data_IF_993344363904
#
_entry.id   IF_993344363904
#
_cell.length_a   1.000
_cell.length_b   1.000
_cell.length_c   1.000
_cell.angle_alpha   90.00
_cell.angle_beta   90.00
_cell.angle_gamma   90.00
#
_symmetry.space_group_name_H-M   'P 1'
#
loop_
_entity.id
_entity.type
_entity.pdbx_description
1 polymer ?
#
# COMPACT_ATOMS: atom_id res chain seq x y z
N UNK A 1 9.17 -13.37 5.70
CA UNK A 1 7.96 -12.52 4.57
C UNK A 1 7.02 -11.94 5.96
N UNK A 2 5.68 -11.62 5.30
CA UNK A 2 4.40 -11.16 5.96
C UNK A 2 3.62 -12.44 6.21
N UNK A 3 3.70 -13.39 5.20
CA UNK A 3 3.24 -14.59 5.28
C UNK A 3 3.27 -15.33 6.07
N UNK A 4 4.54 -15.56 7.40
CA UNK A 4 4.76 -16.12 8.37
C UNK A 4 3.46 -15.46 9.37
N UNK A 5 3.25 -14.62 9.26
CA UNK A 5 2.14 -14.10 10.34
C UNK A 5 1.27 -13.35 10.02
N UNK A 6 0.55 -13.43 8.45
CA UNK A 6 -0.84 -13.27 8.16
C UNK A 6 -1.03 -14.51 7.35
N UNK A 7 -2.27 -15.44 7.09
CA UNK A 7 -2.43 -16.65 6.49
C UNK A 7 -2.99 -16.30 5.45
N UNK A 8 -2.85 -16.55 4.31
CA UNK A 8 -3.82 -16.25 3.04
C UNK A 8 -5.43 -16.34 3.24
N UNK A 9 -5.93 -17.48 3.47
CA UNK A 9 -7.11 -17.24 4.11
C UNK A 9 -8.14 -16.85 4.28
N UNK A 10 -7.18 -15.85 5.72
CA UNK A 10 -7.75 -14.35 6.35
C UNK A 10 -7.75 -13.36 5.53
N UNK A 11 -6.65 -12.93 4.66
CA UNK A 11 -6.83 -11.82 3.06
C UNK A 11 -8.00 -12.25 2.57
N UNK A 12 -7.50 -13.04 1.78
CA UNK A 12 -9.12 -13.42 0.90
C UNK A 12 -10.75 -13.58 1.47
N UNK A 13 -10.46 -13.76 2.48
CA UNK A 13 -12.24 -13.15 3.64
C UNK A 13 -12.43 -11.92 3.72
N UNK A 14 -11.23 -11.27 4.57
CA UNK A 14 -11.73 -10.17 4.73
C UNK A 14 -11.89 -8.88 3.54
N UNK A 15 -11.01 -9.05 2.47
CA UNK A 15 -10.97 -7.93 1.22
C UNK A 15 -10.60 -6.29 2.06
N UNK A 16 -10.65 -6.19 2.87
CA UNK A 16 -10.31 -4.96 3.08
C UNK A 16 -9.38 -4.03 2.63
N UNK A 17 -8.07 -4.61 2.26
CA UNK A 17 -7.08 -4.14 1.35
C UNK A 17 -7.62 -3.75 -0.04
N UNK A 18 -8.46 -4.31 -0.39
CA UNK A 18 -8.96 -4.01 -2.01
C UNK A 18 -10.18 -2.85 -1.86
N UNK A 19 -10.71 -2.58 -0.86
CA UNK A 19 -11.32 -1.56 -0.93
C UNK A 19 -11.17 0.24 -0.45
N UNK A 20 -11.13 1.15 -1.44
CA UNK A 20 -10.78 2.50 -1.13
C UNK A 20 -12.22 3.52 -1.48
N UNK A 21 -11.64 4.37 -0.67
CA UNK A 21 -12.17 5.34 -0.55
C UNK A 21 -12.02 6.34 -1.77
N UNK A 22 -13.16 6.85 -2.08
CA UNK A 22 -12.80 7.74 -3.25
C UNK A 22 -11.50 8.99 -3.75
N UNK A 23 -10.94 9.39 -2.77
CA UNK A 23 -9.79 10.19 -2.89
C UNK A 23 -8.31 9.37 -2.03
N UNK A 24 -8.50 9.28 -2.14
CA UNK A 24 -7.53 8.42 -0.91
C UNK A 24 -6.00 8.11 -1.69
N UNK A 25 -5.47 8.46 -2.10
CA UNK A 25 -3.89 8.17 -2.26
C UNK A 25 -3.26 7.53 -1.31
N UNK A 26 -3.50 7.54 -0.24
CA UNK A 26 -3.25 6.61 1.20
C UNK A 26 -3.14 5.49 1.09
N UNK A 27 -4.57 4.66 0.41
CA UNK A 27 -4.88 3.50 0.71
C UNK A 27 -5.19 2.88 -1.01
N UNK A 28 -4.53 3.99 -1.39
CA UNK A 28 -4.80 3.24 -3.15
C UNK A 28 -3.15 2.96 -3.49
N UNK A 29 -2.86 1.78 -4.34
CA UNK A 29 -1.68 1.22 -5.03
C UNK A 29 -1.04 1.96 -5.47
N UNK A 30 0.50 1.91 -6.04
CA UNK A 30 1.30 3.01 -6.94
C UNK A 30 1.29 1.59 -7.59
N UNK A 31 1.24 1.54 -9.01
CA UNK A 31 1.91 1.22 -10.34
C UNK A 31 2.79 1.76 -11.18
N UNK A 32 3.93 1.09 -11.82
CA UNK A 32 4.75 1.94 -12.53
C UNK A 32 4.44 1.75 -13.89
N UNK A 33 4.90 2.87 -14.81
CA UNK A 33 4.81 2.75 -16.31
C UNK A 33 5.07 1.45 -17.13
N UNK A 34 5.98 0.76 -16.61
CA UNK A 34 6.30 -0.36 -17.14
C UNK A 34 5.50 -1.29 -16.83
N UNK A 35 5.03 -1.47 -15.85
CA UNK A 35 3.64 -2.15 -15.24
C UNK A 35 2.39 -2.11 -16.23
N UNK A 36 2.27 -0.94 -16.06
CA UNK A 36 1.01 -0.01 -16.43
C UNK A 36 0.38 -0.88 -18.11
N UNK A 37 1.64 -0.81 -19.12
CA UNK A 37 1.43 -1.52 -20.14
C UNK A 37 1.11 -3.58 -20.49
N UNK A 38 1.72 -3.78 -19.54
CA UNK A 38 1.14 -5.03 -19.29
C UNK A 38 0.16 -5.57 -18.99
N UNK A 39 -0.36 -4.71 -17.91
CA UNK A 39 -2.09 -4.64 -17.11
C UNK A 39 -2.92 -4.43 -18.26
N UNK A 40 -2.53 -3.16 -18.83
CA UNK A 40 -3.93 -2.84 -20.00
C UNK A 40 -3.55 -3.97 -20.80
N UNK A 41 -3.21 -5.27 -21.12
CA UNK A 41 -3.03 -6.19 -22.20
C UNK A 41 -3.96 -6.94 -21.06
N UNK A 42 -3.61 -7.28 -19.60
CA UNK A 42 -4.32 -8.47 -19.13
C UNK A 42 -5.59 -8.17 -19.05
N UNK A 43 -5.80 -7.02 -18.39
CA UNK A 43 -6.89 -6.23 -17.96
C UNK A 43 -7.67 -4.84 -19.20
N UNK A 44 -8.07 -5.37 -20.22
CA UNK A 44 -8.40 -4.21 -21.16
C UNK A 44 -9.13 -3.20 -20.54
N UNK A 45 -10.11 -4.12 -19.61
CA UNK A 45 -11.32 -2.61 -19.19
C UNK A 45 -10.81 -2.15 -18.03
N UNK A 46 -9.79 -1.96 -17.36
CA UNK A 46 -9.23 -1.91 -16.02
C UNK A 46 -9.00 -0.29 -16.10
N UNK A 47 -9.27 1.25 -15.85
CA UNK A 47 -9.14 1.85 -16.08
C UNK A 47 -8.11 2.71 -15.47
N UNK A 48 -7.15 3.49 -15.42
CA UNK A 48 -5.97 4.28 -14.91
C UNK A 48 -5.82 5.83 -14.54
N UNK A 49 -5.16 6.13 -14.03
CA UNK A 49 -4.91 7.56 -13.87
C UNK A 49 -3.18 8.13 -13.34
N UNK A 50 -3.23 8.98 -13.34
CA UNK A 50 -1.55 9.38 -12.61
C UNK A 50 -2.05 9.24 -11.12
N UNK A 51 -1.15 9.26 -10.46
CA UNK A 51 -1.04 9.08 -8.84
C UNK A 51 -0.44 10.61 -8.13
N UNK A 52 -1.18 11.18 -8.50
CA UNK A 52 -1.04 12.65 -8.16
C UNK A 52 -0.53 13.07 -6.57
N UNK A 53 0.20 13.72 -6.60
CA UNK A 53 0.66 13.93 -4.99
C UNK A 53 1.65 13.21 -4.63
N UNK A 54 2.16 11.57 -5.03
CA UNK A 54 2.94 10.84 -5.22
C UNK A 54 4.69 11.28 -4.81
N UNK A 55 4.85 12.13 -4.59
CA UNK A 55 6.36 11.98 -4.70
C UNK A 55 6.81 13.28 -6.05
N UNK A 56 7.97 13.36 -6.65
CA UNK A 56 8.22 14.14 -7.70
C UNK A 56 8.31 13.65 -8.98
N UNK A 57 7.69 11.94 -8.87
CA UNK A 57 8.07 11.25 -10.47
C UNK A 57 6.57 10.98 -11.17
N UNK A 58 6.50 11.97 -12.25
CA UNK A 58 5.40 11.83 -13.44
C UNK A 58 5.16 10.06 -14.19
N UNK A 59 5.40 9.27 -13.42
CA UNK A 59 5.25 8.17 -13.87
C UNK A 59 4.46 6.96 -12.86
N UNK A 60 4.11 7.61 -12.19
CA UNK A 60 3.38 7.07 -10.94
C UNK A 60 1.79 6.77 -11.81
N UNK A 61 1.31 5.65 -11.53
CA UNK A 61 -0.07 5.59 -11.91
C UNK A 61 -0.82 4.98 -10.28
N UNK A 62 -2.25 5.20 -10.52
CA UNK A 62 -2.87 4.31 -10.05
C UNK A 62 -4.26 3.91 -10.69
N UNK A 63 -4.85 2.76 -9.95
CA UNK A 63 -6.57 2.49 -10.73
C UNK A 63 -7.26 3.92 -10.75
N UNK A 64 -8.36 4.06 -11.87
CA UNK A 64 -9.60 5.08 -11.96
C UNK A 64 -10.87 4.31 -11.60
N UNK A 65 -11.10 4.18 -10.41
CA UNK A 65 -12.73 3.28 -9.75
C UNK A 65 -13.54 5.03 -9.80
N UNK A 66 -13.22 5.78 -10.14
CA UNK A 66 -14.24 7.02 -9.52
C UNK A 66 -16.18 6.62 -10.42
N UNK A 67 -16.08 5.97 -11.58
CA UNK A 67 -17.30 5.78 -11.52
C UNK A 67 -18.05 4.11 -10.94
N UNK A 68 -17.65 3.60 -10.06
CA UNK A 68 -18.36 2.67 -9.06
C UNK A 68 -18.62 3.24 -7.79
N UNK A 69 -18.21 4.64 -7.64
CA UNK A 69 -18.94 5.56 -6.54
C UNK A 69 -20.25 6.06 -7.01
N UNK A 70 -21.27 5.90 -5.99
CA UNK A 70 -22.80 5.80 -6.73
C UNK A 70 -23.21 7.36 -5.65
N UNK A 71 -22.20 7.56 -4.82
CA UNK A 71 -22.56 9.62 -3.65
C UNK A 71 -21.43 9.98 -4.25
N UNK A 72 -22.09 11.21 -3.26
CA UNK A 72 -20.70 12.24 -3.07
C UNK A 72 -20.13 12.21 -1.81
N UNK A 73 -20.23 11.03 -1.20
CA UNK A 73 -20.09 10.76 0.20
C UNK A 73 -18.07 10.77 -0.18
N UNK A 74 -17.27 11.69 0.54
CA UNK A 74 -15.67 10.77 0.21
C UNK A 74 -15.49 9.80 1.41
N UNK A 75 -16.56 9.38 2.09
CA UNK A 75 -16.03 8.00 2.94
C UNK A 75 -16.79 6.60 2.19
N UNK A 76 -17.30 6.99 0.91
CA UNK A 76 -18.29 6.09 -0.06
C UNK A 76 -16.82 5.07 -0.20
N UNK A 77 -16.68 3.81 -0.27
CA UNK A 77 -16.03 2.55 -0.41
C UNK A 77 -16.08 1.94 -2.29
N UNK A 78 -15.40 2.11 -3.14
CA UNK A 78 -15.17 1.34 -3.67
C UNK A 78 -14.18 0.21 -4.19
N UNK A 79 -14.42 -1.32 -4.49
CA UNK A 79 -13.49 -2.30 -5.11
C UNK A 79 -12.99 -1.98 -6.01
N UNK A 80 -11.49 -2.93 -5.75
CA UNK A 80 -10.19 -2.77 -6.35
C UNK A 80 -10.50 -3.30 -7.88
N UNK A 81 -10.43 -3.05 -8.82
CA UNK A 81 -10.21 -3.55 -9.99
C UNK A 81 -10.26 -4.87 -10.47
N UNK A 82 -9.15 -5.01 -9.37
CA UNK A 82 -8.53 -6.58 -9.48
C UNK A 82 -8.48 -7.64 -8.52
N UNK A 83 -10.10 -7.46 -7.52
CA UNK A 83 -10.46 -8.05 -6.58
C UNK A 83 -11.81 -9.42 -7.78
N UNK A 84 -11.26 -10.55 -7.65
CA UNK A 84 -12.53 -11.56 -7.58
C UNK A 84 -13.08 -11.57 -6.04
N UNK A 85 -14.30 -11.62 -6.31
CA UNK A 85 -15.05 -11.85 -5.12
C UNK A 85 -15.14 -13.42 -4.74
N UNK A 86 -14.80 -14.42 -4.97
CA UNK A 86 -14.62 -15.40 -4.97
C UNK A 86 -13.07 -16.07 -4.37
N UNK A 87 -12.50 -15.16 -5.11
CA UNK A 87 -10.53 -15.74 -5.46
C UNK A 87 -9.94 -14.97 -4.65
N UNK A 88 -9.95 -13.70 -4.48
CA UNK A 88 -9.09 -12.67 -4.04
C UNK A 88 -8.55 -11.95 -5.08
N UNK A 89 -7.50 -11.49 -5.11
CA UNK A 89 -6.84 -10.61 -5.83
C UNK A 89 -6.49 -11.11 -7.32
N UNK A 90 -6.74 -11.12 -8.41
CA UNK A 90 -6.72 -11.26 -9.69
C UNK A 90 -5.13 -11.00 -10.23
N UNK A 91 -4.16 -10.40 -9.93
CA UNK A 91 -2.79 -9.40 -10.06
C UNK A 91 -1.98 -10.94 -10.44
N UNK A 92 -1.09 -11.13 -11.34
CA UNK A 92 -0.27 -12.16 -11.39
C UNK A 92 1.04 -11.48 -9.92
N UNK A 93 1.99 -12.41 -9.47
CA UNK A 93 2.85 -11.72 -8.34
C UNK A 93 3.71 -10.87 -8.72
N UNK A 94 4.18 -10.54 -9.98
CA UNK A 94 4.92 -10.08 -10.56
C UNK A 94 4.45 -8.71 -10.96
N UNK A 95 3.08 -8.51 -10.95
CA UNK A 95 2.41 -7.50 -11.64
C UNK A 95 1.82 -6.71 -10.62
N UNK A 96 1.85 -7.52 -9.17
CA UNK A 96 1.46 -7.05 -8.04
C UNK A 96 1.91 -5.99 -7.45
N UNK A 97 1.56 -4.62 -6.87
CA UNK A 97 1.84 -3.50 -6.22
C UNK A 97 2.90 -3.96 -5.12
N UNK A 98 3.89 -3.13 -5.03
CA UNK A 98 4.67 -3.36 -3.79
C UNK A 98 3.68 -2.74 -2.84
N UNK A 99 3.29 -1.70 -2.63
CA UNK A 99 2.00 -1.58 -1.33
C UNK A 99 1.40 -2.75 -1.09
N UNK A 100 1.09 -3.34 -1.95
CA UNK A 100 0.31 -5.01 -1.79
C UNK A 100 0.92 -5.94 -0.99
N UNK A 101 2.10 -5.76 -1.85
CA UNK A 101 3.01 -6.90 -1.59
C UNK A 101 3.23 -6.36 0.30
N UNK A 102 3.48 -5.85 0.30
CA UNK A 102 3.83 -5.20 2.14
C UNK A 102 2.80 -4.95 3.35
N UNK A 103 1.22 -4.97 2.39
CA UNK A 103 0.46 -4.52 3.76
C UNK A 103 0.27 -6.16 4.43
N UNK A 104 -0.16 -4.84 5.62
CA UNK A 104 -0.56 -4.00 5.90
C UNK A 104 0.81 -2.90 6.83
N UNK A 105 1.57 -3.35 6.00
CA UNK A 105 3.02 -2.14 6.01
C UNK A 105 2.85 -1.31 5.26
N UNK A 106 3.67 0.06 5.91
CA UNK A 106 4.11 1.15 4.46
C UNK A 106 5.03 1.71 4.98
N UNK A 107 5.76 2.20 4.00
CA UNK A 107 6.15 3.33 4.44
C UNK A 107 6.09 4.75 4.53
N UNK A 108 6.45 5.67 5.22
CA UNK A 108 6.62 6.60 5.75
C UNK A 108 7.37 7.49 5.87
N UNK A 109 6.81 9.01 5.56
CA UNK A 109 8.12 10.16 6.01
C UNK A 109 7.68 10.32 7.24
N UNK A 110 8.83 10.15 8.05
CA UNK A 110 8.60 11.26 9.32
C UNK A 110 8.55 12.40 9.47
N UNK A 111 8.23 13.24 10.37
CA UNK A 111 7.87 14.85 10.49
C UNK A 111 9.37 15.28 10.62
N UNK A 112 10.06 15.97 10.00
CA UNK A 112 11.32 16.89 10.30
C UNK A 112 11.01 17.75 11.30
N UNK A 113 12.19 17.66 12.54
CA UNK A 113 12.38 18.16 13.15
C UNK A 113 13.04 19.57 12.66
N UNK A 114 13.73 19.91 11.81
CA UNK A 114 13.89 21.17 10.72
C UNK A 114 13.87 21.08 9.75
N UNK A 115 13.59 21.82 9.23
CA UNK A 115 13.53 22.22 7.45
C UNK A 115 14.88 21.84 6.78
N UNK A 116 16.31 21.98 7.39
CA UNK A 116 17.81 21.37 6.77
C UNK A 116 17.77 20.08 7.32
N UNK A 117 16.57 19.40 7.60
CA UNK A 117 17.06 17.82 8.13
C UNK A 117 16.20 16.96 6.64
N UNK A 118 17.44 16.01 6.79
CA UNK A 118 16.83 14.76 5.33
C UNK A 118 15.05 14.45 5.99
N UNK A 119 14.12 14.02 5.18
CA UNK A 119 13.13 13.27 5.54
C UNK A 119 13.86 11.78 6.27
N UNK A 120 13.37 11.25 7.21
CA UNK A 120 13.78 10.29 7.66
C UNK A 120 12.36 9.31 7.34
N UNK A 121 12.95 8.00 6.53
CA UNK A 121 11.61 7.23 6.11
C UNK A 121 12.17 5.95 7.76
N UNK A 122 10.55 5.36 7.62
CA UNK A 122 10.13 4.38 8.70
C UNK A 122 9.04 3.59 7.72
N UNK A 123 9.27 1.97 8.14
CA UNK A 123 7.77 1.50 7.98
C UNK A 123 7.09 1.20 9.09
N UNK A 124 5.41 1.56 8.82
CA UNK A 124 4.68 1.73 9.70
C UNK A 124 3.53 0.56 9.44
N UNK A 125 3.03 0.22 10.32
CA UNK A 125 1.71 -0.70 10.83
C UNK A 125 0.63 -0.01 10.76
N UNK A 126 -0.39 -0.48 9.71
CA UNK A 126 -1.70 -0.20 9.86
C UNK A 126 -2.32 -1.00 10.15
N UNK A 127 -3.14 -0.11 11.42
CA UNK A 127 -4.08 -0.99 11.92
C UNK A 127 -5.53 -1.58 11.87
N UNK A 128 -5.51 -1.05 10.41
CA UNK A 128 -7.08 -1.29 9.74
C UNK A 128 -6.94 -2.29 9.51
N UNK A 129 -5.69 -3.56 9.37
CA UNK A 129 -5.97 -4.80 8.76
C UNK A 129 -6.13 -5.99 10.44
N UNK A 130 -7.83 -6.45 9.77
CA UNK A 130 -8.16 -6.94 10.64
C UNK A 130 -7.70 -8.49 11.38
N UNK A 131 -6.71 -8.82 10.19
CA UNK A 131 -5.92 -10.28 11.02
C UNK A 131 -4.67 -10.18 11.41
N UNK A 132 -3.90 -8.81 11.24
CA UNK A 132 -2.36 -8.15 11.87
C UNK A 132 -3.35 -8.15 13.53
N UNK A 133 -4.38 -7.58 13.66
CA UNK A 133 -4.58 -7.28 14.73
C UNK A 133 -4.89 -7.99 15.81
N UNK A 134 -5.12 -9.75 15.60
CA UNK A 134 -4.42 -10.90 15.88
C UNK A 134 -3.43 -11.36 16.62
N UNK A 135 -2.19 -10.28 15.84
CA UNK A 135 -1.17 -10.78 16.17
C UNK A 135 -0.42 -9.36 16.95
N UNK A 136 0.31 -9.87 18.19
CA UNK A 136 1.01 -9.30 19.41
C UNK A 136 1.91 -8.28 18.03
N UNK A 137 2.71 -6.79 18.41
CA UNK A 137 2.91 -6.15 17.70
C UNK A 137 4.10 -6.59 17.93
N UNK A 138 4.73 -7.05 19.06
CA UNK A 138 5.71 -7.20 19.03
C UNK A 138 6.52 -8.47 17.32
N UNK A 139 5.67 -9.36 17.48
CA UNK A 139 6.18 -10.21 16.31
C UNK A 139 6.10 -9.31 15.14
N UNK A 140 5.49 -8.43 14.84
CA UNK A 140 5.67 -7.55 14.11
C UNK A 140 7.06 -6.62 13.62
N UNK A 141 7.72 -6.45 14.87
CA UNK A 141 8.61 -5.23 14.87
C UNK A 141 9.49 -6.55 14.76
N UNK A 142 9.65 -7.52 15.30
CA UNK A 142 10.48 -8.79 15.64
C UNK A 142 10.94 -9.07 13.69
N UNK A 143 9.94 -9.10 12.82
CA UNK A 143 9.71 -9.76 11.90
C UNK A 143 10.14 -8.65 10.87
N UNK A 144 10.19 -7.50 10.75
CA UNK A 144 10.64 -5.99 10.51
C UNK A 144 12.42 -6.12 10.61
N UNK A 145 12.83 -6.59 11.92
CA UNK A 145 13.78 -6.30 12.33
C UNK A 145 14.94 -7.25 11.91
N UNK A 146 14.37 -8.24 11.77
CA UNK A 146 14.64 -9.26 11.13
C UNK A 146 15.39 -9.19 9.80
N UNK A 147 14.99 -7.81 9.24
CA UNK A 147 16.12 -7.91 7.65
C UNK A 147 14.50 -7.53 6.80
N UNK A 148 13.09 -7.08 7.07
CA UNK A 148 12.12 -7.20 6.22
C UNK A 148 12.10 -5.77 6.55
N UNK A 149 12.30 -5.21 7.06
CA UNK A 149 12.30 -3.31 7.52
C UNK A 149 13.37 -2.86 6.15
N UNK A 150 14.57 -3.53 6.48
CA UNK A 150 15.63 -2.75 5.80
C UNK A 150 15.08 -2.65 4.20
N UNK A 151 15.05 -3.95 4.02
CA UNK A 151 14.28 -4.37 2.65
C UNK A 151 13.43 -3.65 2.11
N UNK A 152 12.69 -3.01 2.63
CA UNK A 152 11.30 -2.64 2.21
C UNK A 152 11.82 -1.09 2.47
N UNK A 153 12.71 -0.28 3.11
CA UNK A 153 13.53 0.77 2.87
C UNK A 153 14.43 1.09 1.94
N UNK A 154 15.04 0.24 1.46
CA UNK A 154 15.81 0.11 0.60
C UNK A 154 14.83 0.18 -0.95
N UNK A 155 14.04 -0.48 -1.18
CA UNK A 155 12.92 -0.45 -2.23
C UNK A 155 12.29 0.97 -2.30
N UNK A 156 11.98 1.38 -1.06
CA UNK A 156 11.33 3.00 -0.91
C UNK A 156 12.15 3.76 -1.40
N UNK A 157 13.68 4.08 -1.28
CA UNK A 157 14.91 4.91 -1.35
C UNK A 157 14.79 4.72 -3.04
N UNK A 158 14.53 3.99 -3.79
CA UNK A 158 14.35 3.80 -5.34
C UNK A 158 13.07 4.18 -5.63
N UNK A 159 12.00 4.17 -5.16
CA UNK A 159 10.68 4.26 -5.50
C UNK A 159 9.89 5.15 -4.47
N UNK A 160 10.47 6.52 -4.32
CA UNK A 160 9.91 7.35 -3.25
C UNK A 160 8.80 7.89 -3.95
N UNK A 161 8.08 7.20 -4.58
CA UNK A 161 6.23 7.71 -5.25
C UNK A 161 5.76 6.37 -4.12
N UNK A 162 6.05 5.59 -3.38
CA UNK A 162 4.93 4.72 -2.42
C UNK A 162 5.51 5.33 -1.25
N UNK A 163 6.20 6.02 -0.86
CA UNK A 163 6.45 6.82 0.31
C UNK A 163 5.02 7.88 0.81
N UNK A 164 4.29 7.45 2.09
CA UNK A 164 2.97 8.19 2.51
C UNK A 164 3.63 9.36 3.64
N UNK A 165 2.85 10.32 3.72
CA UNK A 165 2.77 10.70 4.73
C UNK A 165 2.52 10.39 6.34
N UNK A 166 3.89 10.12 7.52
CA UNK A 166 2.95 9.71 8.61
C UNK A 166 2.10 10.71 9.37
N UNK A 167 1.10 9.55 10.20
CA UNK A 167 0.14 10.30 10.40
C UNK A 167 0.18 8.69 11.90
N UNK A 168 -0.13 9.49 12.83
CA UNK A 168 0.26 8.59 14.40
C UNK A 168 -1.47 8.50 14.48
N UNK A 169 -2.34 8.69 13.90
CA UNK A 169 -3.90 7.95 13.86
C UNK A 169 -4.06 7.23 12.72
N UNK A 170 -3.03 7.08 12.08
CA UNK A 170 -3.34 5.44 10.75
C UNK A 170 -2.49 4.98 11.29
N UNK A 171 -1.17 5.05 11.28
CA UNK A 171 -0.37 4.15 11.87
C UNK A 171 0.67 4.05 13.13
N UNK A 172 0.80 3.16 12.78
CA UNK A 172 2.65 2.70 14.24
C UNK A 172 3.67 2.28 13.62
N UNK A 173 4.60 3.14 14.07
CA UNK A 173 6.11 2.76 13.57
C UNK A 173 6.40 1.40 13.93
N UNK A 174 7.06 0.72 13.27
CA UNK A 174 7.43 -1.03 13.48
C UNK A 174 8.90 -1.11 13.25
N UNK A 175 9.73 -0.12 12.63
CA UNK A 175 10.43 -0.10 12.07
C UNK A 175 11.66 1.23 11.69
N UNK A 176 12.51 1.52 11.91
CA UNK A 176 13.31 2.57 11.52
C UNK A 176 14.81 2.28 11.16
N UNK A 177 15.40 2.53 10.30
CA UNK A 177 16.98 2.62 10.17
C UNK A 177 17.57 3.51 11.17
N UNK A 178 18.58 2.33 11.95
CA UNK A 178 19.55 2.46 13.05
C UNK A 178 20.00 4.31 12.99
#
# INVERSE_FOLDING_TARGET
MLSTILAKTDCAACKFCCSFRRTSLWETPIFSEADLSKLKELYPTAKFRPAENCGNSNNSYTFNISDQYKTDDPNEEALCPFLDPSRGCTLPSELKPFDCKIWPLRVVSLPKQSESEPSHLAVALTPTCPAINKVPLQKVRDLAASGLGQQILDYAAEHPDMVKEYSDFLSTIVYTNP
#
